data_IF_747387960842
#
_entry.id   IF_747387960842
#
_cell.length_a   1.000
_cell.length_b   1.000
_cell.length_c   1.000
_cell.angle_alpha   90.00
_cell.angle_beta   90.00
_cell.angle_gamma   90.00
#
_symmetry.space_group_name_H-M   'P 1'
#
loop_
_entity.id
_entity.type
_entity.pdbx_description
1 polymer ?
#
# COMPACT_ATOMS: atom_id res chain seq x y z
N UNK A 1 -13.90 4.96 -1.63
CA UNK A 1 -13.29 4.48 -0.26
C UNK A 1 -13.45 3.02 -0.76
N UNK A 2 -12.03 2.43 -0.77
CA UNK A 2 -11.45 1.06 -0.62
C UNK A 2 -10.64 0.57 -0.05
N UNK A 3 -10.86 -0.40 0.48
CA UNK A 3 -10.02 -1.17 1.37
C UNK A 3 -8.81 -2.09 0.75
N UNK A 4 -7.64 -1.93 0.87
CA UNK A 4 -6.48 -2.58 0.42
C UNK A 4 -5.79 -2.90 1.46
N UNK A 5 -5.92 -4.51 1.04
CA UNK A 5 -5.18 -5.63 2.03
C UNK A 5 -3.51 -5.73 1.88
N UNK A 6 -2.88 -5.11 2.63
CA UNK A 6 -0.95 -5.18 2.80
C UNK A 6 -0.50 -6.23 3.23
N UNK A 7 0.05 -7.08 2.73
CA UNK A 7 0.31 -8.36 3.38
C UNK A 7 1.77 -8.37 3.45
N UNK A 8 2.85 -7.99 4.81
CA UNK A 8 4.04 -8.30 5.29
C UNK A 8 4.28 -10.00 5.11
N UNK A 9 5.81 -9.66 4.89
CA UNK A 9 6.50 -11.34 4.69
C UNK A 9 6.32 -11.97 6.12
N UNK A 10 6.06 -11.83 6.85
CA UNK A 10 6.07 -12.04 8.34
C UNK A 10 4.82 -12.45 8.18
N UNK A 11 3.89 -12.56 7.45
CA UNK A 11 2.34 -13.01 7.44
C UNK A 11 0.80 -11.60 7.77
N UNK A 12 1.95 -10.55 8.52
CA UNK A 12 0.91 -9.64 9.41
C UNK A 12 0.08 -8.91 8.01
N UNK A 13 -1.00 -8.50 7.90
CA UNK A 13 -2.00 -8.08 7.50
C UNK A 13 -2.70 -7.19 7.84
N UNK A 14 -1.99 -6.00 7.00
CA UNK A 14 -2.41 -4.22 7.69
C UNK A 14 -3.86 -3.96 6.50
N UNK A 15 -4.96 -3.83 6.70
CA UNK A 15 -6.07 -3.11 6.03
C UNK A 15 -6.11 -1.82 6.18
N UNK A 16 -6.21 -1.02 5.32
CA UNK A 16 -6.02 0.40 5.47
C UNK A 16 -7.21 0.87 4.40
N UNK A 17 -8.22 1.64 4.93
CA UNK A 17 -9.13 2.50 4.04
C UNK A 17 -8.48 3.98 3.14
N UNK A 18 -8.48 3.73 2.27
CA UNK A 18 -7.98 4.88 1.32
C UNK A 18 -9.28 5.45 0.04
N UNK A 19 -8.96 6.30 -0.59
CA UNK A 19 -9.53 6.51 -1.86
C UNK A 19 -8.80 6.67 -3.02
N UNK A 20 -9.32 6.08 -4.53
CA UNK A 20 -9.00 5.28 -5.58
C UNK A 20 -7.92 6.66 -6.09
N UNK A 21 -8.58 8.07 -6.03
CA UNK A 21 -7.90 9.12 -6.23
C UNK A 21 -5.93 9.69 -5.29
N UNK A 22 -6.24 8.41 -4.02
CA UNK A 22 -4.86 8.96 -3.19
C UNK A 22 -3.66 8.33 -4.06
N UNK A 23 -2.60 8.58 -3.76
CA UNK A 23 -1.43 8.45 -4.25
C UNK A 23 -0.69 6.96 -3.44
N UNK A 24 0.11 6.37 -3.90
CA UNK A 24 0.72 5.34 -3.38
C UNK A 24 1.06 6.01 -2.39
N UNK A 25 2.14 6.89 -2.67
CA UNK A 25 2.81 7.69 -1.06
C UNK A 25 1.87 8.04 -0.07
N UNK A 26 0.54 8.16 -0.02
CA UNK A 26 -0.41 8.92 0.78
C UNK A 26 -0.78 7.22 1.46
N UNK A 27 -1.13 6.02 0.95
CA UNK A 27 -1.21 4.47 1.10
C UNK A 27 0.10 4.59 2.53
N UNK A 28 0.86 4.55 1.53
CA UNK A 28 2.68 3.98 2.53
C UNK A 28 2.30 5.16 4.41
N UNK A 29 2.00 5.92 3.83
CA UNK A 29 1.77 7.05 5.01
C UNK A 29 0.78 6.69 5.90
N UNK A 30 -0.35 6.04 5.38
CA UNK A 30 -1.55 5.36 6.02
C UNK A 30 -0.72 4.52 6.76
N UNK A 31 -0.16 3.45 6.39
CA UNK A 31 0.23 2.52 6.65
C UNK A 31 1.31 2.26 7.83
N UNK A 32 2.35 3.18 7.05
CA UNK A 32 3.52 4.05 8.50
C UNK A 32 2.84 4.06 9.64
N UNK A 33 1.80 4.59 9.49
CA UNK A 33 0.91 4.89 10.51
C UNK A 33 0.27 3.74 11.75
N UNK A 34 0.02 3.00 11.16
CA UNK A 34 -0.62 2.02 11.71
C UNK A 34 0.52 1.10 12.09
N UNK A 35 1.44 0.57 11.52
CA UNK A 35 2.38 0.07 11.56
C UNK A 35 3.40 0.33 12.37
N UNK A 36 3.92 1.41 12.25
CA UNK A 36 4.92 2.54 13.28
C UNK A 36 6.46 2.56 12.63
N UNK A 37 6.01 2.57 11.73
CA UNK A 37 7.62 2.05 10.80
C UNK A 37 7.43 4.06 9.74
N UNK A 38 8.82 4.03 9.08
CA UNK A 38 8.86 5.21 8.10
C UNK A 38 7.94 4.77 7.15
N UNK A 39 7.50 5.67 6.30
CA UNK A 39 6.95 5.70 4.57
C UNK A 39 8.09 5.29 4.05
N UNK A 40 9.16 6.28 4.27
CA UNK A 40 10.23 6.23 3.05
C UNK A 40 11.05 4.58 3.22
N UNK A 41 10.47 3.62 3.95
CA UNK A 41 11.10 2.48 4.45
C UNK A 41 10.44 1.38 3.18
N UNK A 42 8.97 1.90 3.66
CA UNK A 42 8.12 0.90 2.93
C UNK A 42 8.12 0.43 1.37
N UNK A 43 8.10 -0.29 0.96
CA UNK A 43 7.84 -0.51 -0.49
C UNK A 43 6.47 -1.37 -0.58
N UNK A 44 5.80 -1.04 -1.37
CA UNK A 44 4.50 -1.86 -1.76
C UNK A 44 4.75 -2.39 -2.98
N UNK A 45 4.51 -3.40 -3.37
CA UNK A 45 5.14 -4.38 -4.46
C UNK A 45 3.63 -5.18 -5.23
N UNK A 46 3.40 -5.83 -5.70
CA UNK A 46 2.43 -7.09 -6.38
C UNK A 46 3.20 -7.90 -7.69
N UNK A 47 3.91 -8.68 -7.32
CA UNK A 47 4.56 -9.83 -7.99
C UNK A 47 5.70 -8.86 -8.49
N UNK A 48 6.22 -8.30 -10.21
CA UNK A 48 7.34 -7.78 -10.63
C UNK A 48 7.42 -6.50 -10.50
N UNK A 49 6.20 -5.64 -10.01
CA UNK A 49 5.41 -4.51 -10.43
C UNK A 49 5.31 -3.65 -9.05
N UNK A 50 6.55 -2.76 -8.79
CA UNK A 50 6.70 -2.13 -7.60
C UNK A 50 5.99 -0.77 -8.39
N UNK A 51 5.39 -0.02 -7.10
CA UNK A 51 4.35 0.82 -6.97
C UNK A 51 5.10 2.28 -6.53
N UNK A 52 5.12 2.92 -7.70
CA UNK A 52 5.57 4.19 -7.46
C UNK A 52 4.59 4.99 -6.67
N UNK A 53 5.36 6.52 -5.19
CA UNK A 53 4.94 7.21 -4.98
C UNK A 53 4.05 8.33 -5.75
N UNK A 54 3.96 8.85 -6.77
CA UNK A 54 3.25 9.72 -7.79
C UNK A 54 1.98 9.71 -8.18
N UNK A 55 2.33 8.19 -8.17
CA UNK A 55 0.58 7.19 -9.07
C UNK A 55 -0.13 7.14 -8.59
N UNK A 56 -1.36 7.24 -8.59
CA UNK A 56 -2.56 7.57 -7.94
C UNK A 56 -3.39 5.75 -8.06
N UNK A 57 -3.90 5.21 -6.99
CA UNK A 57 -4.57 3.71 -6.38
C UNK A 57 -5.26 3.28 -8.27
N UNK A 58 -6.04 4.52 -8.37
CA UNK A 58 -6.84 4.43 -9.80
C UNK A 58 -6.20 4.17 -10.65
N UNK A 59 -5.00 5.04 -11.05
CA UNK A 59 -4.13 4.93 -12.06
C UNK A 59 -3.26 3.13 -12.06
N UNK A 60 -3.18 2.46 -11.17
CA UNK A 60 -2.80 1.26 -10.88
C UNK A 60 -3.73 0.71 -11.39
N UNK A 61 -4.79 0.69 -11.45
CA UNK A 61 -6.25 -0.16 -11.38
C UNK A 61 -6.42 -1.04 -10.00
N UNK A 62 -6.19 -0.63 -9.34
CA UNK A 62 -6.46 -0.99 -7.86
C UNK A 62 -7.79 -0.90 -7.16
N UNK A 63 -8.13 -1.83 -6.72
CA UNK A 63 -9.79 -2.11 -6.75
C UNK A 63 -10.22 -2.37 -5.17
N UNK A 64 -11.22 -2.04 -4.64
CA UNK A 64 -11.72 -2.70 -3.24
C UNK A 64 -11.15 -4.39 -3.02
N UNK A 65 -10.58 -4.53 -2.05
CA UNK A 65 -10.21 -6.11 -1.15
C UNK A 65 -8.91 -6.75 -2.22
N UNK A 66 -8.12 -5.66 -2.72
CA UNK A 66 -6.87 -6.02 -3.66
C UNK A 66 -6.10 -6.63 -2.47
N UNK A 67 -5.00 -7.80 -2.57
CA UNK A 67 -3.94 -7.72 -1.81
C UNK A 67 -2.75 -7.29 -1.98
N UNK A 68 -1.95 -6.05 -1.86
CA UNK A 68 -0.73 -6.14 -1.91
C UNK A 68 0.45 -6.71 -0.74
N UNK A 69 1.60 -6.60 -1.65
CA UNK A 69 2.40 -7.50 -0.80
C UNK A 69 3.30 -5.89 -0.15
N UNK A 70 3.80 -6.13 1.33
CA UNK A 70 3.93 -5.09 1.74
C UNK A 70 5.95 -5.60 2.22
N UNK A 71 7.09 -4.35 1.80
CA UNK A 71 8.28 -5.13 1.53
C UNK A 71 8.64 -3.65 2.03
N UNK A 72 9.83 -3.58 3.22
CA UNK A 72 10.84 -3.09 4.26
C UNK A 72 12.21 -3.33 3.27
N UNK A 73 12.69 -2.12 2.93
CA UNK A 73 14.25 -1.45 2.90
C UNK A 73 14.44 -0.59 4.01
#
# INVERSE_FOLDING_TARGET
MIEVILNDRLGKKVRVKCNEDDTIGDLKKLVAAQTGTRPEKIRIQKWYTIYKDHITLQDYEIHDGMGLELYYN
#
